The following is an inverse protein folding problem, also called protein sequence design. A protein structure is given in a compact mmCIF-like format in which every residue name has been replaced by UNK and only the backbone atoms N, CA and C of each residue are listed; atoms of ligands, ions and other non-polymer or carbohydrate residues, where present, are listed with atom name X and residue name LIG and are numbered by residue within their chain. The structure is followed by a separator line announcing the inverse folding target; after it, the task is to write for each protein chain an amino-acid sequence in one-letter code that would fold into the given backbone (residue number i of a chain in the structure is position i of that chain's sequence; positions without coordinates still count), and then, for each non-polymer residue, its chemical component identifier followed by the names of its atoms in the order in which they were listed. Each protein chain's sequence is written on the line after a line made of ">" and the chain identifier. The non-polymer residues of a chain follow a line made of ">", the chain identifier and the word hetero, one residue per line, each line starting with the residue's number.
data_IF_411749219894
#
_entry.id   IF_411749219894
#
_cell.length_a   1.000
_cell.length_b   1.000
_cell.length_c   1.000
_cell.angle_alpha   90.00
_cell.angle_beta   90.00
_cell.angle_gamma   90.00
#
_symmetry.space_group_name_H-M   'P 1'
#
loop_
_entity.id
_entity.type
_entity.pdbx_description
1 polymer ?
#
# COMPACT_ATOMS: atom_id res chain seq x y z
N UNK A 1 5.94 16.51 24.93
CA UNK A 1 6.01 17.18 26.15
C UNK A 1 4.58 17.30 26.81
N UNK A 2 4.31 17.52 28.07
CA UNK A 2 3.40 17.00 28.79
C UNK A 2 3.30 18.50 29.38
N UNK A 3 2.08 19.56 28.48
CA UNK A 3 1.58 20.74 29.01
C UNK A 3 0.47 21.06 30.16
N UNK A 4 0.10 19.44 30.66
CA UNK A 4 -1.10 19.73 31.82
C UNK A 4 -0.24 19.14 33.03
N UNK A 5 0.93 18.97 33.11
CA UNK A 5 1.69 18.08 34.35
C UNK A 5 2.02 19.61 35.51
N UNK A 6 1.87 19.86 36.92
CA UNK A 6 2.11 20.52 37.74
C UNK A 6 3.00 20.30 38.39
N UNK A 7 4.49 20.43 38.60
CA UNK A 7 5.05 21.71 37.71
C UNK A 7 5.22 21.26 36.11
N UNK A 8 5.43 22.39 35.33
CA UNK A 8 5.01 22.08 33.38
C UNK A 8 6.48 21.45 33.39
N UNK A 9 6.81 20.10 32.64
CA UNK A 9 8.28 19.71 32.33
C UNK A 9 8.43 20.34 31.25
N UNK A 10 9.88 20.78 30.59
CA UNK A 10 10.22 21.39 29.33
C UNK A 10 11.15 19.88 29.46
N UNK A 11 11.23 19.12 27.83
CA UNK A 11 12.45 19.01 27.24
C UNK A 11 13.30 19.47 26.41
N UNK A 12 14.28 19.92 26.68
CA UNK A 12 15.21 21.05 26.05
C UNK A 12 15.72 19.70 24.53
N UNK A 13 15.27 20.19 23.36
CA UNK A 13 15.58 19.67 22.30
C UNK A 13 15.32 20.36 20.85
N UNK A 14 16.22 20.09 20.26
CA UNK A 14 16.29 20.83 19.16
C UNK A 14 14.77 20.28 18.34
N UNK A 15 13.55 21.52 17.99
CA UNK A 15 12.34 21.29 17.87
C UNK A 15 12.35 21.50 16.48
N UNK A 16 13.04 21.87 15.54
CA UNK A 16 12.98 21.65 14.06
C UNK A 16 13.39 20.03 13.88
N UNK A 17 14.03 19.26 14.16
CA UNK A 17 14.70 17.92 14.10
C UNK A 17 13.24 17.32 14.71
N UNK A 18 12.77 17.89 15.68
CA UNK A 18 11.60 16.82 16.79
C UNK A 18 10.70 16.78 15.20
N UNK A 19 10.61 18.01 15.19
CA UNK A 19 9.00 17.80 14.15
C UNK A 19 8.88 17.30 12.78
N UNK A 20 10.46 17.24 12.42
CA UNK A 20 10.33 16.89 11.32
C UNK A 20 10.01 15.40 11.21
N UNK A 21 10.93 14.44 12.50
CA UNK A 21 10.68 12.74 12.77
C UNK A 21 9.35 12.77 13.22
N UNK A 22 8.42 13.82 13.70
CA UNK A 22 7.15 13.46 13.90
C UNK A 22 6.44 13.66 12.40
N UNK A 23 6.55 14.19 11.83
CA UNK A 23 6.03 14.34 10.31
C UNK A 23 6.31 13.27 9.72
N UNK A 24 7.62 12.57 9.77
CA UNK A 24 8.39 10.96 9.09
C UNK A 24 7.17 10.26 10.25
N UNK A 25 7.03 10.09 11.31
CA UNK A 25 6.36 8.86 11.80
C UNK A 25 5.52 9.23 11.47
N UNK A 26 4.29 10.22 11.32
CA UNK A 26 3.35 10.39 11.10
C UNK A 26 2.56 9.85 9.77
N UNK A 27 3.53 10.07 8.83
CA UNK A 27 3.44 9.82 7.81
C UNK A 27 3.74 7.92 7.16
N UNK A 28 4.82 7.85 8.32
CA UNK A 28 4.94 6.06 8.67
C UNK A 28 3.52 5.46 8.70
N UNK A 29 3.02 5.76 10.23
CA UNK A 29 2.12 5.59 10.40
C UNK A 29 0.82 5.53 9.94
N UNK A 30 0.58 6.84 9.43
CA UNK A 30 -0.67 6.52 8.43
C UNK A 30 -0.44 5.52 7.36
N UNK A 31 0.66 5.36 6.56
CA UNK A 31 1.06 4.27 5.55
C UNK A 31 0.67 2.88 6.21
N UNK A 32 1.20 2.21 7.14
CA UNK A 32 0.94 1.06 7.72
C UNK A 32 -0.05 0.75 8.41
N UNK A 33 -0.76 2.00 8.56
CA UNK A 33 -2.60 1.75 9.22
C UNK A 33 -2.89 1.18 7.57
N UNK A 34 -3.64 -0.14 7.99
CA UNK A 34 -4.63 -1.08 7.05
C UNK A 34 -5.72 -0.35 7.24
N UNK A 35 -6.31 0.16 6.63
CA UNK A 35 -7.66 0.72 6.58
C UNK A 35 -8.40 -0.20 5.84
N UNK A 36 -9.61 -0.92 6.66
CA UNK A 36 -10.62 -1.77 6.53
C UNK A 36 -11.78 -1.15 5.62
N UNK A 37 -12.02 -1.44 4.03
CA UNK A 37 -12.59 -0.46 3.31
C UNK A 37 -14.09 -1.41 3.52
N UNK A 38 -15.79 -0.40 3.22
CA UNK A 38 -16.51 -1.47 3.33
C UNK A 38 -16.90 -1.22 1.99
N UNK A 39 -17.14 -2.08 1.28
CA UNK A 39 -17.11 -2.66 -0.08
C UNK A 39 -18.38 -3.04 -0.15
N UNK A 40 -19.64 -2.56 -1.07
CA UNK A 40 -20.97 -2.66 -1.70
C UNK A 40 -21.19 -3.92 -2.40
N UNK A 41 -22.06 -4.74 -2.41
CA UNK A 41 -22.47 -5.70 -3.02
C UNK A 41 -24.19 -6.00 -3.20
N UNK A 42 -24.48 -5.46 -4.36
CA UNK A 42 -25.89 -5.49 -4.35
C UNK A 42 -26.42 -6.78 -5.60
N UNK A 43 -27.48 -7.70 -5.02
CA UNK A 43 -28.25 -8.70 -5.34
C UNK A 43 -29.42 -8.22 -5.54
N UNK A 44 -30.08 -9.00 -6.71
CA UNK A 44 -31.47 -8.79 -7.13
C UNK A 44 -32.36 -10.51 -6.24
N UNK A 45 -33.46 -10.03 -5.85
CA UNK A 45 -34.54 -11.26 -5.45
C UNK A 45 -34.41 -12.28 -6.18
N UNK A 46 -35.04 -12.42 -7.76
CA UNK A 46 -34.19 -13.18 -8.88
C UNK A 46 -33.45 -13.07 -9.17
N UNK A 47 -32.10 -13.83 -8.73
CA UNK A 47 -31.09 -14.07 -9.12
C UNK A 47 -30.83 -15.26 -10.02
N UNK A 48 -29.94 -15.08 -11.15
CA UNK A 48 -29.57 -16.62 -11.37
C UNK A 48 -28.86 -17.07 -10.97
N UNK A 49 -28.54 -18.31 -10.97
CA UNK A 49 -27.28 -19.60 -10.10
C UNK A 49 -26.04 -18.85 -10.21
N UNK A 50 -26.02 -18.93 -12.17
CA UNK A 50 -24.53 -18.10 -12.11
C UNK A 50 -24.07 -16.78 -11.76
N UNK A 51 -25.01 -15.66 -11.80
CA UNK A 51 -24.70 -14.97 -11.30
C UNK A 51 -24.98 -14.44 -9.62
N UNK A 52 -25.36 -15.32 -9.18
CA UNK A 52 -24.96 -15.80 -7.32
C UNK A 52 -23.44 -16.32 -7.41
N UNK A 53 -23.19 -17.60 -7.95
CA UNK A 53 -21.64 -17.65 -8.06
C UNK A 53 -21.02 -16.48 -8.30
N UNK A 54 -20.82 -16.04 -9.31
CA UNK A 54 -20.29 -14.62 -9.84
C UNK A 54 -19.96 -13.80 -8.84
N UNK A 55 -20.88 -13.27 -8.20
CA UNK A 55 -21.32 -12.27 -6.92
C UNK A 55 -20.63 -12.69 -5.21
N UNK A 56 -20.87 -14.15 -5.06
CA UNK A 56 -20.14 -15.28 -4.35
C UNK A 56 -18.90 -14.69 -4.28
N UNK A 57 -18.02 -15.40 -5.48
CA UNK A 57 -16.78 -15.20 -5.55
C UNK A 57 -16.11 -13.63 -5.01
N UNK A 58 -17.02 -12.62 -5.68
CA UNK A 58 -16.74 -10.90 -5.18
C UNK A 58 -16.85 -10.80 -3.67
N UNK A 59 -18.01 -11.66 -3.00
CA UNK A 59 -17.77 -11.80 -1.29
C UNK A 59 -16.37 -12.07 -0.73
N UNK A 60 -15.91 -13.19 -1.46
CA UNK A 60 -15.22 -13.67 -0.89
C UNK A 60 -13.94 -13.46 -1.31
N UNK A 61 -13.50 -12.48 -2.26
CA UNK A 61 -12.66 -11.66 -2.55
C UNK A 61 -12.31 -10.31 -1.93
N UNK A 62 -13.47 -9.68 -1.62
CA UNK A 62 -13.38 -9.01 -0.52
C UNK A 62 -12.94 -9.47 0.79
N UNK A 63 -13.68 -10.13 1.51
CA UNK A 63 -13.23 -10.82 2.73
C UNK A 63 -12.02 -11.45 2.75
N UNK A 64 -11.85 -12.12 2.04
CA UNK A 64 -9.72 -12.10 1.30
C UNK A 64 -9.23 -11.28 1.46
N UNK A 65 -9.45 -10.63 0.88
CA UNK A 65 -8.84 -8.83 1.19
C UNK A 65 -8.82 -8.31 2.57
N UNK A 66 -9.77 -8.33 3.43
CA UNK A 66 -9.90 -7.87 4.55
C UNK A 66 -10.92 -6.82 4.45
N UNK A 67 -11.71 -6.41 3.52
CA UNK A 67 -12.71 -5.09 3.34
C UNK A 67 -13.76 -6.13 4.38
N UNK A 68 -14.77 -5.31 4.92
CA UNK A 68 -16.00 -5.51 5.11
C UNK A 68 -16.76 -5.57 3.97
N UNK A 69 -17.83 -6.04 4.35
CA UNK A 69 -18.76 -6.64 2.88
C UNK A 69 -20.42 -5.95 3.03
N UNK A 70 -21.28 -4.98 2.48
CA UNK A 70 -22.18 -4.51 2.96
C UNK A 70 -22.99 -5.37 1.51
N UNK A 71 -23.61 -5.98 1.64
CA UNK A 71 -24.92 -6.82 0.87
C UNK A 71 -26.30 -6.06 0.96
N UNK A 72 -26.60 -5.59 -0.17
CA UNK A 72 -27.84 -4.92 -0.31
C UNK A 72 -28.79 -5.61 -1.26
N UNK A 73 -29.60 -6.14 -1.18
CA UNK A 73 -30.30 -6.46 -2.07
C UNK A 73 -32.11 -5.14 -2.09
N UNK A 74 -32.30 -5.13 -3.50
CA UNK A 74 -33.07 -3.90 -3.20
C UNK A 74 -34.84 -4.89 -4.04
N UNK A 75 -35.75 -4.44 -3.16
CA UNK A 75 -36.96 -4.93 -3.32
C UNK A 75 -37.62 -4.13 -4.30
N UNK A 76 -38.38 -4.37 -5.31
CA UNK A 76 -38.66 -3.45 -6.48
C UNK A 76 -39.89 -3.81 -6.64
N UNK A 77 -41.06 -2.85 -6.80
CA UNK A 77 -42.93 -2.47 -6.90
C UNK A 77 -43.19 -3.87 -5.60
N UNK A 78 -43.47 -4.90 -6.05
CA UNK A 78 -44.80 -5.71 -5.44
C UNK A 78 -44.14 -6.72 -4.33
N UNK A 79 -42.50 -6.92 -4.55
CA UNK A 79 -41.74 -7.39 -3.81
C UNK A 79 -41.49 -6.87 -2.17
N UNK A 80 -41.95 -5.39 -2.35
CA UNK A 80 -42.04 -4.68 -1.20
C UNK A 80 -42.55 -5.80 0.07
N UNK A 81 -43.65 -6.68 -0.69
CA UNK A 81 -44.71 -7.40 0.52
C UNK A 81 -44.11 -8.86 0.92
N UNK A 82 -43.26 -9.33 0.45
CA UNK A 82 -42.33 -10.63 0.45
C UNK A 82 -41.15 -10.32 0.62
N UNK A 83 -40.32 -9.71 2.18
CA UNK A 83 -39.26 -10.07 1.94
C UNK A 83 -38.64 -10.74 2.96
N UNK A 84 -39.41 -12.09 2.98
CA UNK A 84 -39.10 -13.45 3.46
C UNK A 84 -37.82 -14.01 2.58
N UNK A 85 -38.11 -14.04 1.11
CA UNK A 85 -37.11 -14.66 -0.11
C UNK A 85 -35.67 -13.68 0.01
N UNK A 86 -35.97 -12.36 0.08
CA UNK A 86 -34.50 -11.63 0.50
C UNK A 86 -34.01 -12.11 1.75
N UNK A 87 -34.61 -12.43 2.46
CA UNK A 87 -33.87 -12.54 3.92
C UNK A 87 -33.04 -14.41 3.83
N UNK A 88 -33.94 -15.04 2.85
CA UNK A 88 -33.51 -16.18 2.97
C UNK A 88 -32.62 -16.35 2.15
N UNK A 89 -32.28 -15.63 0.43
CA UNK A 89 -30.81 -15.48 -0.10
C UNK A 89 -29.91 -15.32 0.96
N UNK A 90 -29.95 -14.18 1.49
CA UNK A 90 -28.73 -13.70 2.45
C UNK A 90 -28.19 -14.67 3.33
N UNK A 91 -29.17 -15.43 3.81
CA UNK A 91 -28.63 -16.15 4.80
C UNK A 91 -27.94 -17.77 4.23
N UNK A 92 -28.53 -18.03 2.90
CA UNK A 92 -27.88 -18.74 2.74
C UNK A 92 -26.55 -18.36 1.98
N UNK A 93 -26.36 -17.32 1.62
CA UNK A 93 -25.32 -16.53 1.03
C UNK A 93 -24.25 -16.54 2.63
N UNK A 94 -24.73 -16.31 3.81
CA UNK A 94 -23.78 -16.42 5.02
C UNK A 94 -23.48 -17.37 4.93
N UNK A 95 -23.92 -18.53 4.89
CA UNK A 95 -23.39 -19.69 4.87
C UNK A 95 -23.15 -19.89 4.23
N UNK A 96 -22.97 -20.08 2.78
CA UNK A 96 -21.80 -20.43 2.13
C UNK A 96 -20.47 -20.10 2.36
N UNK A 97 -20.60 -18.57 2.68
CA UNK A 97 -19.02 -17.58 3.22
C UNK A 97 -19.05 -17.29 4.36
N UNK A 98 -19.14 -18.59 5.28
CA UNK A 98 -19.16 -18.59 5.91
C UNK A 98 -17.48 -19.37 6.59
N UNK A 99 -17.27 -19.72 5.93
CA UNK A 99 -15.26 -20.24 6.24
C UNK A 99 -14.82 -19.27 6.34
N UNK A 100 -14.93 -17.83 5.29
CA UNK A 100 -14.39 -16.74 5.62
C UNK A 100 -14.39 -15.40 5.91
N UNK A 101 -16.30 -15.56 6.71
CA UNK A 101 -16.51 -14.39 6.67
C UNK A 101 -17.49 -14.25 8.55
N UNK A 102 -17.24 -13.78 9.42
CA UNK A 102 -18.45 -14.03 10.24
C UNK A 102 -19.64 -12.79 9.63
N UNK A 103 -20.98 -12.88 10.50
CA UNK A 103 -21.96 -11.31 10.18
C UNK A 103 -21.61 -10.76 11.02
N UNK A 104 -21.56 -9.78 10.62
CA UNK A 104 -21.17 -8.60 11.95
C UNK A 104 -23.12 -7.91 12.15
N UNK A 105 -24.11 -7.62 10.95
CA UNK A 105 -25.03 -6.97 10.98
C UNK A 105 -26.27 -8.43 10.25
N UNK A 106 -26.83 -8.67 11.24
CA UNK A 106 -28.03 -9.89 10.60
C UNK A 106 -29.03 -8.99 9.66
N UNK A 107 -29.36 -9.63 8.59
CA UNK A 107 -29.71 -9.73 7.37
C UNK A 107 -31.11 -9.23 8.09
N UNK A 108 -31.01 -7.52 7.73
CA UNK A 108 -32.58 -6.69 8.35
C UNK A 108 -32.79 -6.03 7.00
N UNK A 109 -34.39 -5.52 6.90
CA UNK A 109 -35.33 -5.14 5.80
C UNK A 109 -34.95 -3.17 6.45
N UNK A 110 -34.36 -2.26 5.30
CA UNK A 110 -34.29 -1.14 5.62
C UNK A 110 -34.87 -0.61 4.48
N UNK A 111 -36.62 0.05 4.86
CA UNK A 111 -37.45 0.39 3.71
C UNK A 111 -37.70 -0.39 2.29
N UNK A 112 -36.73 -0.01 1.27
CA UNK A 112 -37.10 -0.39 -0.08
C UNK A 112 -35.76 -1.74 -0.05
N UNK A 113 -34.31 -1.78 0.70
CA UNK A 113 -33.50 -2.35 0.57
C UNK A 113 -33.59 -3.55 1.93
N UNK A 114 -32.91 -4.96 1.75
CA UNK A 114 -32.63 -5.76 2.57
C UNK A 114 -31.28 -5.76 3.01
N UNK A 115 -30.58 -5.20 3.84
CA UNK A 115 -29.04 -4.91 4.06
C UNK A 115 -28.47 -5.99 5.25
N UNK A 116 -26.92 -6.71 4.77
CA UNK A 116 -26.70 -7.40 5.73
C UNK A 116 -24.77 -7.02 4.90
N UNK A 117 -24.58 -7.10 6.47
CA UNK A 117 -22.95 -6.95 6.50
C UNK A 117 -21.87 -7.68 6.78
N UNK A 118 -21.27 -8.72 6.05
CA UNK A 118 -20.25 -9.42 6.59
C UNK A 118 -18.46 -8.65 6.73
N UNK A 119 -18.38 -9.72 7.93
CA UNK A 119 -16.74 -8.68 8.27
C UNK A 119 -16.00 -10.46 8.24
N UNK A 120 -14.50 -9.84 7.62
CA UNK A 120 -13.62 -10.87 7.34
C UNK A 120 -13.59 -11.91 8.70
N UNK A 121 -13.34 -13.56 8.42
CA UNK A 121 -12.38 -13.65 9.59
C UNK A 121 -11.33 -13.88 9.53
N UNK A 122 -10.52 -13.43 10.50
CA UNK A 122 -9.07 -13.41 10.69
C UNK A 122 -8.71 -11.70 10.40
N UNK A 123 -7.35 -11.28 11.16
CA UNK A 123 -6.66 -10.03 10.82
C UNK A 123 -6.09 -10.37 9.66
N UNK A 124 -6.33 -11.00 8.45
CA UNK A 124 -5.84 -10.41 7.32
C UNK A 124 -6.40 -9.10 6.54
N UNK A 125 -5.65 -8.15 7.59
CA UNK A 125 -6.07 -6.55 6.73
C UNK A 125 -4.76 -6.30 6.18
N UNK A 126 -4.86 -6.35 4.85
CA UNK A 126 -4.78 -5.98 3.81
C UNK A 126 -3.29 -6.24 2.87
N UNK A 127 -3.42 -7.42 2.20
CA UNK A 127 -2.60 -8.09 1.22
C UNK A 127 -1.98 -6.72 0.03
N UNK A 128 -2.96 -6.19 0.00
CA UNK A 128 -2.14 -4.87 -0.70
C UNK A 128 -1.12 -3.92 -0.29
N UNK A 129 -1.37 -3.84 1.37
CA UNK A 129 0.03 -2.98 2.10
C UNK A 129 1.24 -3.71 2.08
N UNK A 130 1.02 -5.22 1.61
CA UNK A 130 2.40 -6.46 1.37
C UNK A 130 2.22 -5.73 0.12
N UNK A 131 1.57 -6.57 -0.73
CA UNK A 131 1.86 -6.27 -2.03
C UNK A 131 2.85 -4.60 -2.39
N UNK A 132 2.02 -3.63 -1.98
CA UNK A 132 2.48 -2.02 -2.01
C UNK A 132 3.64 -2.08 -1.23
N UNK A 133 4.25 -2.97 -0.57
CA UNK A 133 5.69 -2.51 0.54
C UNK A 133 6.42 -3.89 -0.60
N UNK A 134 6.02 -4.72 -0.91
CA UNK A 134 7.03 -5.48 -1.71
C UNK A 134 7.22 -4.62 -2.49
N UNK A 135 6.23 -4.42 -3.85
CA UNK A 135 6.38 -3.19 -4.63
C UNK A 135 7.12 -1.98 -4.77
N UNK A 136 7.19 -1.73 -3.10
CA UNK A 136 8.26 -0.43 -3.08
C UNK A 136 9.70 -0.87 -2.58
N UNK A 137 9.73 -2.20 -2.54
CA UNK A 137 11.02 -2.80 -2.08
C UNK A 137 11.73 -3.07 -3.07
N UNK A 138 10.73 -3.85 -4.63
CA UNK A 138 11.39 -3.86 -5.63
C UNK A 138 11.86 -2.96 -6.56
N UNK A 139 11.35 -2.19 -6.50
CA UNK A 139 11.47 -0.34 -6.62
C UNK A 139 12.39 -0.04 -6.21
N UNK A 140 12.59 0.01 -5.30
CA UNK A 140 13.90 0.67 -4.45
C UNK A 140 15.44 -0.31 -4.60
N UNK A 141 14.88 -1.51 -4.89
CA UNK A 141 16.13 -2.45 -5.19
C UNK A 141 16.92 -2.28 -6.45
N UNK A 142 15.40 -2.34 -7.41
CA UNK A 142 16.04 -1.63 -8.68
C UNK A 142 16.43 -0.26 -9.03
N UNK A 143 15.87 0.72 -7.77
CA UNK A 143 16.90 1.96 -8.52
C UNK A 143 18.47 1.66 -7.77
N UNK A 144 18.40 0.87 -6.66
CA UNK A 144 19.58 0.71 -6.03
C UNK A 144 20.57 0.21 -7.31
N UNK A 145 20.57 -1.17 -7.70
CA UNK A 145 21.11 -1.51 -8.88
C UNK A 145 21.37 -0.57 -9.75
N UNK A 146 20.12 0.59 -10.56
CA UNK A 146 20.87 1.29 -11.39
C UNK A 146 21.82 2.11 -10.81
N UNK A 147 21.73 2.79 -9.66
CA UNK A 147 22.84 3.50 -9.25
C UNK A 147 23.95 2.98 -8.82
N UNK A 148 24.20 1.89 -8.70
CA UNK A 148 25.45 1.26 -8.74
C UNK A 148 26.43 1.06 -9.83
N UNK A 149 25.51 0.67 -10.49
CA UNK A 149 25.70 0.35 -12.06
C UNK A 149 26.42 1.79 -12.98
N UNK A 150 25.57 2.75 -12.56
CA UNK A 150 26.26 4.40 -12.74
C UNK A 150 26.78 4.66 -12.37
N UNK A 151 27.50 4.65 -10.98
CA UNK A 151 28.34 4.98 -10.14
C UNK A 151 29.87 3.92 -10.93
N UNK A 152 29.63 2.85 -11.21
CA UNK A 152 30.56 2.15 -11.88
C UNK A 152 31.19 2.11 -12.79
N UNK A 153 30.27 3.02 -13.56
CA UNK A 153 30.43 3.57 -14.76
C UNK A 153 31.60 5.08 -14.65
N UNK A 154 31.05 6.05 -13.92
CA UNK A 154 31.73 6.86 -13.07
C UNK A 154 33.27 6.76 -12.88
N UNK A 155 33.30 5.92 -11.94
CA UNK A 155 34.34 5.85 -11.20
C UNK A 155 35.18 4.97 -12.61
N UNK A 156 35.49 4.01 -13.50
CA UNK A 156 35.72 4.01 -14.63
C UNK A 156 36.27 4.57 -15.48
N UNK A 157 35.71 6.08 -15.84
CA UNK A 157 35.70 7.01 -16.33
C UNK A 157 36.50 8.39 -15.83
N UNK A 158 36.52 8.24 -14.98
CA UNK A 158 37.02 8.91 -13.55
C UNK A 158 39.00 8.63 -13.75
N UNK A 159 38.67 7.30 -13.71
CA UNK A 159 40.30 6.46 -13.50
C UNK A 159 40.97 6.47 -15.14
N UNK A 160 39.79 6.36 -16.05
CA UNK A 160 40.77 6.57 -17.70
C UNK A 160 41.34 8.18 -17.38
N UNK A 161 40.44 8.97 -17.05
CA UNK A 161 40.37 10.59 -17.20
C UNK A 161 41.96 11.12 -16.56
N UNK A 162 42.06 10.46 -15.06
CA UNK A 162 43.28 10.97 -14.43
C UNK A 162 44.39 9.63 -15.14
N UNK A 163 44.48 8.54 -15.65
CA UNK A 163 45.48 7.85 -16.62
C UNK A 163 45.63 8.81 -17.79
N UNK A 164 44.69 9.52 -18.46
CA UNK A 164 44.89 10.05 -19.70
C UNK A 164 45.75 11.47 -19.26
N UNK A 165 45.01 12.21 -18.29
CA UNK A 165 45.23 13.55 -17.74
C UNK A 165 47.31 13.17 -17.12
N UNK A 166 47.52 12.20 -16.53
CA UNK A 166 48.89 11.50 -15.91
C UNK A 166 49.52 11.55 -17.49
N UNK A 167 49.37 11.07 -18.65
CA UNK A 167 50.31 10.87 -19.77
C UNK A 167 50.54 11.78 -20.37
N UNK A 168 49.36 13.69 -20.78
CA UNK A 168 49.85 14.53 -21.21
C UNK A 168 50.73 15.43 -19.97
N UNK A 169 50.42 15.06 -18.29
CA UNK A 169 51.34 15.76 -17.98
C UNK A 169 52.95 15.09 -17.94
N UNK A 170 53.06 13.71 -18.34
CA UNK A 170 54.17 13.03 -18.80
C UNK A 170 54.96 13.71 -19.67
N UNK A 171 54.44 13.58 -20.56
CA UNK A 171 54.76 14.35 -22.10
C UNK A 171 55.02 15.92 -22.03
N UNK A 172 54.45 16.76 -21.33
CA UNK A 172 55.00 17.78 -21.19
C UNK A 172 56.48 18.22 -20.71
N UNK A 173 56.37 17.13 -19.50
CA UNK A 173 57.70 17.36 -18.48
C UNK A 173 58.91 16.34 -19.31
N UNK A 174 58.61 15.71 -20.38
CA UNK A 174 59.91 15.24 -21.26
C UNK A 174 60.60 16.44 -22.64
N UNK A 175 59.51 17.23 -22.71
CA UNK A 175 59.40 18.48 -23.76
C UNK A 175 60.63 19.63 -22.82
N UNK A 176 60.36 20.19 -21.43
CA UNK A 176 61.32 21.11 -21.04
C UNK A 176 62.85 20.49 -20.31
N UNK A 177 63.35 18.70 -20.25
CA UNK A 177 63.83 18.81 -19.88
C UNK A 177 64.93 18.83 -20.95
N UNK A 178 64.71 18.95 -22.60
CA UNK A 178 65.82 18.85 -23.53
C UNK A 178 66.05 20.24 -23.99
N UNK A 179 65.93 20.96 -23.15
CA UNK A 179 66.23 22.61 -23.43
C UNK A 179 67.36 23.20 -22.71
N UNK A 180 67.95 22.33 -21.55
CA UNK A 180 69.47 22.96 -20.76
C UNK A 180 70.55 22.74 -20.89
N UNK A 181 71.02 22.13 -21.98
CA UNK A 181 72.24 21.54 -22.77
C UNK A 181 72.99 22.61 -23.82
N UNK A 182 72.74 24.03 -24.25
CA UNK A 182 73.93 24.57 -24.65
C UNK A 182 74.11 25.92 -24.42
N UNK A 183 74.27 26.59 -23.52
CA UNK A 183 75.23 27.77 -22.90
C UNK A 183 77.24 27.49 -22.77
N UNK A 184 77.65 27.90 -23.83
CA UNK A 184 78.83 28.18 -23.71
C UNK A 184 79.62 28.52 -25.43
#
# INVERSE_FOLDING_TARGET
>A
MAPTAKPPVAKLIDYGKYKYNEKIKAREARRNQSTAEIKEIRFRLKIDDHDFDVKKGHVLRFLNGGDKVKVTIMLRGREQSRPIGGVELLRRLADEVSESGTIEFAPKQEGRNIIMTLAPKGKKIHTQSEQRRRGAESRAERQARQAARLAAKQGTQDAAAVAAQASVESDQNHKEGSNAEDEN
#
